data_IF_732510903423
#
_entry.id   IF_732510903423
#
_cell.length_a   1.000
_cell.length_b   1.000
_cell.length_c   1.000
_cell.angle_alpha   90.00
_cell.angle_beta   90.00
_cell.angle_gamma   90.00
#
_symmetry.space_group_name_H-M   'P 1'
#
loop_
_entity.id
_entity.type
_entity.pdbx_description
1 polymer ?
#
# COMPACT_ATOMS: atom_id res chain seq x y z
N UNK A 1 -3.27 -18.41 6.23
CA UNK A 1 -3.93 -17.79 5.19
C UNK A 1 -2.28 -18.68 4.71
N UNK A 2 -3.03 -18.45 3.13
CA UNK A 2 -1.70 -18.97 2.22
C UNK A 2 -0.90 -17.64 1.83
N UNK A 3 0.20 -18.16 2.25
CA UNK A 3 1.15 -16.68 1.76
C UNK A 3 1.83 -17.36 0.45
N UNK A 4 1.47 -17.92 -0.29
CA UNK A 4 1.71 -18.22 -1.83
C UNK A 4 0.78 -18.03 -3.12
N UNK A 5 -0.31 -17.83 -2.32
CA UNK A 5 -1.43 -16.97 -3.26
C UNK A 5 -0.57 -15.78 -3.95
N UNK A 6 -0.32 -16.25 -5.22
CA UNK A 6 -0.48 -14.85 -5.59
C UNK A 6 -1.35 -14.05 -5.88
N UNK A 7 -0.90 -12.62 -6.25
CA UNK A 7 -2.00 -11.52 -5.89
C UNK A 7 -2.91 -11.01 -4.72
N UNK A 8 -2.69 -11.74 -4.33
CA UNK A 8 -3.38 -11.79 -2.78
C UNK A 8 -2.65 -10.35 -2.03
N UNK A 9 -3.43 -9.44 -1.09
CA UNK A 9 -2.79 -8.29 -0.64
C UNK A 9 -2.74 -8.65 0.76
N UNK A 10 -1.39 -8.49 1.29
CA UNK A 10 -1.42 -9.23 3.12
C UNK A 10 -1.08 -7.87 3.79
N UNK A 11 -1.32 -7.73 4.64
CA UNK A 11 -0.83 -7.02 6.16
C UNK A 11 -0.03 -7.81 6.47
N UNK A 12 1.89 -7.76 6.62
CA UNK A 12 2.70 -8.30 7.73
C UNK A 12 2.94 -7.44 8.71
N UNK A 13 2.93 -8.04 10.12
CA UNK A 13 3.99 -7.58 10.74
C UNK A 13 5.10 -8.13 11.58
N UNK A 14 6.33 -7.33 11.86
CA UNK A 14 7.65 -7.92 11.70
C UNK A 14 7.95 -7.34 12.78
N UNK A 15 9.42 -7.42 13.72
CA UNK A 15 9.95 -6.96 14.91
C UNK A 15 10.45 -5.22 14.46
N UNK A 16 10.23 -4.95 13.18
CA UNK A 16 10.62 -4.19 12.41
C UNK A 16 9.38 -2.69 11.81
N UNK A 17 8.52 -3.41 11.66
CA UNK A 17 7.48 -2.29 11.69
C UNK A 17 6.18 -3.50 10.52
N UNK A 18 5.88 -2.55 9.80
CA UNK A 18 4.36 -3.04 9.38
C UNK A 18 4.42 -3.37 7.73
N UNK A 19 4.15 -4.29 7.28
CA UNK A 19 4.52 -4.45 5.65
C UNK A 19 3.12 -4.23 4.97
N UNK A 20 2.64 -3.75 4.27
CA UNK A 20 1.48 -3.93 3.35
C UNK A 20 2.08 -3.89 1.59
N UNK A 21 1.23 -4.84 0.53
CA UNK A 21 1.77 -5.31 -0.39
C UNK A 21 1.08 -6.45 -0.78
N UNK A 22 1.33 -6.66 -2.33
CA UNK A 22 0.66 -7.73 -3.16
C UNK A 22 1.86 -8.81 -2.98
N UNK A 23 1.27 -10.08 -2.59
CA UNK A 23 1.99 -11.44 -2.94
C UNK A 23 2.71 -11.79 -4.41
N UNK A 24 3.83 -11.35 -4.27
CA UNK A 24 4.37 -11.75 -5.94
C UNK A 24 4.96 -12.93 -6.00
N UNK A 25 5.10 -13.19 -7.22
CA UNK A 25 6.28 -14.80 -8.06
C UNK A 25 7.25 -14.18 -7.66
N UNK A 26 7.94 -15.24 -7.17
CA UNK A 26 9.75 -14.91 -6.96
C UNK A 26 9.74 -15.52 -8.46
N UNK A 27 10.75 -14.92 -9.42
CA UNK A 27 11.52 -15.27 -10.08
C UNK A 27 12.96 -15.41 -10.01
N UNK A 28 13.40 -16.43 -9.81
CA UNK A 28 14.94 -16.37 -9.71
C UNK A 28 15.90 -15.62 -10.70
N UNK A 29 16.84 -14.96 -10.66
CA UNK A 29 17.54 -14.53 -11.45
C UNK A 29 17.94 -15.51 -12.22
N UNK A 30 17.70 -15.93 -14.08
CA UNK A 30 17.96 -17.20 -14.65
C UNK A 30 19.75 -17.26 -14.37
N UNK A 31 20.23 -18.33 -13.22
CA UNK A 31 21.87 -18.05 -13.24
C UNK A 31 22.05 -19.14 -14.31
N UNK A 32 22.96 -18.76 -15.43
CA UNK A 32 22.92 -20.23 -16.05
C UNK A 32 23.83 -20.96 -15.67
N UNK A 33 23.56 -21.96 -16.80
CA UNK A 33 23.71 -23.12 -16.13
C UNK A 33 25.07 -23.69 -15.48
N UNK A 34 25.23 -23.38 -13.84
CA UNK A 34 26.29 -24.18 -13.03
C UNK A 34 26.40 -23.25 -11.58
N UNK A 35 25.13 -23.41 -11.02
CA UNK A 35 25.10 -23.93 -8.90
C UNK A 35 24.25 -24.16 -9.39
N UNK A 36 23.47 -25.65 -8.81
CA UNK A 36 22.51 -25.97 -8.24
C UNK A 36 23.61 -25.49 -6.48
N UNK A 37 23.13 -23.81 -6.30
CA UNK A 37 23.23 -23.71 -4.68
C UNK A 37 21.98 -24.92 -3.85
N UNK A 38 22.11 -25.21 -3.41
CA UNK A 38 20.77 -26.08 -2.54
C UNK A 38 20.39 -24.36 -1.94
N UNK A 39 18.73 -24.49 -2.25
CA UNK A 39 17.98 -23.52 -1.72
C UNK A 39 18.13 -23.24 0.08
N UNK A 40 19.17 -23.52 0.67
CA UNK A 40 19.29 -23.17 1.80
C UNK A 40 19.19 -21.50 2.41
N UNK A 41 19.00 -20.53 0.91
CA UNK A 41 18.52 -19.38 2.04
C UNK A 41 17.48 -19.23 3.03
N UNK A 42 17.19 -18.40 3.49
CA UNK A 42 15.84 -18.38 4.67
C UNK A 42 14.50 -18.02 3.61
N UNK A 43 13.53 -18.75 3.88
CA UNK A 43 12.14 -18.59 3.51
C UNK A 43 11.88 -17.15 2.92
N UNK A 44 11.83 -17.16 1.54
CA UNK A 44 11.07 -15.55 1.28
C UNK A 44 9.97 -15.52 0.60
N UNK A 45 9.25 -14.11 1.23
CA UNK A 45 7.88 -13.60 0.69
C UNK A 45 8.25 -11.83 -0.27
N UNK A 46 7.95 -12.59 -1.08
CA UNK A 46 7.77 -11.25 -2.55
C UNK A 46 6.79 -10.88 -2.08
N UNK A 47 7.06 -9.34 -2.08
CA UNK A 47 5.56 -8.51 -2.23
C UNK A 47 5.54 -7.59 -3.43
N UNK A 48 4.70 -7.26 -3.90
CA UNK A 48 4.85 -5.87 -4.99
C UNK A 48 3.86 -5.35 -4.44
N UNK A 49 4.07 -3.65 -5.14
CA UNK A 49 3.28 -2.21 -4.79
C UNK A 49 3.84 -2.49 -2.92
N UNK A 50 4.90 -2.85 -2.55
CA UNK A 50 4.86 -2.77 -0.87
C UNK A 50 4.72 -1.18 -0.48
N UNK A 51 4.11 -1.50 0.93
CA UNK A 51 4.49 -0.34 1.58
C UNK A 51 5.23 -0.72 2.94
N UNK A 52 6.33 -0.49 3.62
CA UNK A 52 6.77 -0.64 4.58
C UNK A 52 6.40 1.20 5.80
N UNK A 53 5.62 0.26 6.90
CA UNK A 53 5.27 1.28 7.49
C UNK A 53 5.78 1.08 9.11
N UNK A 54 5.60 2.26 9.83
CA UNK A 54 6.36 1.90 11.39
C UNK A 54 4.93 1.84 12.13
N UNK A 55 5.31 1.85 13.56
CA UNK A 55 4.61 1.52 14.55
C UNK A 55 3.08 2.63 14.47
N UNK A 56 3.57 3.50 14.11
CA UNK A 56 2.21 4.97 13.98
C UNK A 56 1.41 4.84 12.85
N UNK A 57 2.09 3.85 11.60
CA UNK A 57 0.99 3.60 10.81
C UNK A 57 1.69 4.45 9.62
N UNK A 58 2.63 5.37 9.70
CA UNK A 58 3.23 6.25 8.57
C UNK A 58 4.23 5.21 7.52
N UNK A 59 3.59 5.52 6.20
CA UNK A 59 4.40 5.50 4.91
C UNK A 59 6.16 5.48 5.12
N UNK A 60 6.91 4.62 5.66
CA UNK A 60 8.48 4.94 5.83
C UNK A 60 8.95 4.66 4.04
N UNK A 61 8.64 3.62 3.50
CA UNK A 61 8.80 3.44 2.49
C UNK A 61 8.25 2.70 1.46
N UNK A 62 8.48 3.29 0.11
CA UNK A 62 7.43 2.66 -1.00
C UNK A 62 8.22 2.00 -2.14
N UNK A 63 8.22 0.62 -2.23
CA UNK A 63 9.11 -0.26 -3.09
C UNK A 63 8.35 -0.86 -4.16
N UNK A 64 8.45 -0.70 -5.14
CA UNK A 64 7.64 -1.85 -6.20
C UNK A 64 7.98 -3.06 -5.82
N UNK A 65 8.88 -3.94 -5.17
CA UNK A 65 9.13 -4.74 -5.00
C UNK A 65 10.02 -4.94 -3.72
N UNK A 66 9.82 -6.01 -2.32
CA UNK A 66 10.33 -6.14 -1.41
C UNK A 66 10.46 -7.45 -1.34
N UNK A 67 11.47 -7.91 -0.76
CA UNK A 67 11.88 -9.38 -0.59
C UNK A 67 11.61 -9.63 1.03
N UNK A 68 11.43 -10.53 1.63
CA UNK A 68 10.63 -10.53 3.24
C UNK A 68 11.10 -11.89 3.98
N UNK A 69 12.18 -12.30 4.18
CA UNK A 69 11.85 -12.82 5.41
C UNK A 69 11.24 -13.69 5.93
N UNK A 70 10.60 -14.65 5.55
CA UNK A 70 8.80 -15.21 5.84
C UNK A 70 9.11 -15.74 7.88
N UNK A 71 10.72 -16.07 8.58
CA UNK A 71 11.04 -16.11 9.99
C UNK A 71 10.65 -15.05 10.36
N UNK A 72 10.74 -13.67 9.63
CA UNK A 72 10.84 -12.52 10.58
C UNK A 72 9.16 -11.77 10.60
N UNK A 73 8.24 -12.81 9.72
CA UNK A 73 6.89 -12.19 9.95
C UNK A 73 6.24 -12.89 11.42
N UNK A 74 5.95 -12.09 12.42
CA UNK A 74 4.98 -12.39 13.36
C UNK A 74 4.01 -12.71 13.03
N UNK A 75 3.17 -12.21 12.48
CA UNK A 75 1.61 -12.29 12.01
C UNK A 75 1.42 -11.31 10.90
N UNK A 76 0.33 -12.37 9.94
CA UNK A 76 0.23 -11.73 8.61
C UNK A 76 -1.53 -11.87 8.11
N UNK A 77 -2.28 -10.87 7.79
CA UNK A 77 -3.44 -11.22 7.32
C UNK A 77 -3.64 -10.56 5.91
N UNK A 78 -5.35 -11.05 5.16
CA UNK A 78 -5.37 -10.15 4.24
C UNK A 78 -5.67 -9.09 4.15
N UNK A 79 -5.22 -7.97 3.30
CA UNK A 79 -5.36 -6.75 3.62
C UNK A 79 -6.76 -6.30 2.99
N UNK A 80 -8.08 -6.88 4.04
CA UNK A 80 -9.20 -6.28 3.35
C UNK A 80 -9.60 -4.47 2.47
N UNK A 81 -8.98 -3.88 3.45
CA UNK A 81 -9.00 -2.46 2.91
C UNK A 81 -8.17 -2.29 1.21
N UNK A 82 -7.27 -3.37 1.00
CA UNK A 82 -6.68 -3.30 -0.52
C UNK A 82 -7.09 -3.34 -1.66
N UNK A 83 -8.88 -4.26 -1.19
CA UNK A 83 -9.98 -4.48 -2.02
C UNK A 83 -10.88 -3.57 -2.40
N UNK A 84 -10.76 -2.83 -1.30
CA UNK A 84 -11.61 -1.35 -1.06
C UNK A 84 -11.27 -0.03 -1.91
N UNK A 85 -9.69 -0.21 -1.94
CA UNK A 85 -8.90 0.77 -2.63
C UNK A 85 -8.77 0.41 -3.84
N UNK A 86 -8.89 -0.32 -4.54
CA UNK A 86 -8.81 -0.82 -5.83
C UNK A 86 -10.13 -0.50 -6.40
N UNK A 87 -11.60 -1.14 -5.74
CA UNK A 87 -12.31 -0.30 -6.22
C UNK A 87 -12.77 1.23 -6.12
N UNK A 88 -12.03 1.75 -5.13
CA UNK A 88 -12.31 3.27 -5.32
C UNK A 88 -11.08 3.81 -6.38
N UNK A 89 -10.00 3.37 -6.67
CA UNK A 89 -9.22 3.65 -7.75
C UNK A 89 -10.03 3.48 -9.60
N UNK A 90 -10.80 2.57 -8.77
CA UNK A 90 -11.64 2.07 -10.23
C UNK A 90 -12.88 3.55 -10.40
N UNK A 91 -13.38 3.79 -9.25
CA UNK A 91 -14.31 4.32 -9.86
C UNK A 91 -13.74 6.31 -10.30
N UNK A 92 -12.46 6.68 -9.52
CA UNK A 92 -12.14 7.34 -9.60
C UNK A 92 -11.40 8.03 -11.28
N UNK A 93 -10.93 6.29 -11.53
CA UNK A 93 -10.55 6.17 -13.20
C UNK A 93 -11.66 6.18 -13.72
N UNK A 94 -12.82 5.76 -14.20
CA UNK A 94 -14.27 6.38 -14.67
C UNK A 94 -14.82 7.57 -14.10
N UNK A 95 -13.93 8.25 -13.32
CA UNK A 95 -14.69 9.61 -13.32
C UNK A 95 -15.99 9.83 -12.59
N UNK A 96 -16.89 8.57 -12.05
CA UNK A 96 -17.58 8.44 -10.90
C UNK A 96 -17.45 9.32 -9.73
N UNK A 97 -16.77 10.68 -9.83
CA UNK A 97 -16.49 11.00 -8.69
C UNK A 97 -17.94 11.38 -7.33
N UNK A 98 -19.32 11.22 -7.57
CA UNK A 98 -20.03 10.87 -6.76
C UNK A 98 -20.43 9.56 -5.72
N UNK A 99 -19.81 8.41 -6.30
CA UNK A 99 -20.06 7.28 -5.96
C UNK A 99 -18.44 7.19 -5.43
N UNK A 100 -17.45 7.61 -5.63
CA UNK A 100 -15.98 7.62 -5.39
C UNK A 100 -16.20 8.21 -3.61
N UNK A 101 -16.58 9.77 -3.79
CA UNK A 101 -16.68 10.54 -2.69
C UNK A 101 -17.77 9.65 -1.63
N UNK A 102 -18.98 8.90 -1.43
CA UNK A 102 -19.31 8.05 -0.69
C UNK A 102 -19.01 7.45 -0.04
N UNK A 103 -18.31 6.45 -1.47
CA UNK A 103 -17.09 5.12 -0.72
C UNK A 103 -15.75 6.03 -0.22
N UNK A 104 -15.11 6.57 -0.61
CA UNK A 104 -14.23 7.70 0.36
C UNK A 104 -14.76 7.65 1.67
N UNK A 105 -15.34 8.14 2.18
CA UNK A 105 -16.08 9.23 3.32
C UNK A 105 -16.70 7.64 4.29
N UNK A 106 -17.12 6.62 3.87
CA UNK A 106 -17.61 5.52 4.41
C UNK A 106 -16.04 4.66 4.93
N UNK A 107 -14.92 4.83 3.64
CA UNK A 107 -14.14 3.84 4.27
C UNK A 107 -12.84 4.96 5.31
N UNK A 108 -12.87 6.21 5.18
CA UNK A 108 -12.76 6.79 6.82
C UNK A 108 -13.45 6.64 7.41
N UNK A 109 -13.72 6.15 7.97
CA UNK A 109 -14.52 6.07 9.32
C UNK A 109 -13.93 4.96 9.92
N UNK A 110 -13.81 4.57 9.72
CA UNK A 110 -12.61 3.17 9.93
C UNK A 110 -11.14 2.96 9.39
N UNK A 111 -10.67 4.05 8.53
CA UNK A 111 -9.35 3.62 8.33
C UNK A 111 -8.56 4.92 8.18
N UNK A 112 -8.47 5.68 9.70
CA UNK A 112 -8.40 7.39 9.49
C UNK A 112 -6.76 7.24 10.05
N UNK A 113 -6.08 6.21 9.25
CA UNK A 113 -4.53 6.41 9.17
C UNK A 113 -3.94 5.39 8.18
N UNK A 114 -4.84 5.49 7.00
CA UNK A 114 -4.25 5.13 5.67
C UNK A 114 -3.90 6.48 4.68
N UNK A 115 -2.80 6.31 4.37
CA UNK A 115 -2.29 7.36 3.71
C UNK A 115 -2.74 7.20 2.48
N UNK A 116 -2.74 6.39 1.58
CA UNK A 116 -2.97 6.14 0.45
C UNK A 116 -4.66 6.35 0.14
N UNK A 117 -5.55 6.19 1.49
CA UNK A 117 -6.47 6.66 1.42
C UNK A 117 -7.11 8.13 1.74
N UNK A 118 -6.69 8.43 2.47
CA UNK A 118 -6.31 10.46 2.46
C UNK A 118 -6.01 10.87 1.17
N UNK A 119 -4.92 10.07 0.67
CA UNK A 119 -4.27 10.86 -0.80
C UNK A 119 -5.77 10.77 -2.06
N UNK A 120 -5.88 9.65 -2.11
CA UNK A 120 -7.31 9.20 -2.81
C UNK A 120 -8.84 10.31 -2.42
N UNK A 121 -8.75 10.30 -1.28
CA UNK A 121 -9.63 11.22 -1.09
C UNK A 121 -9.49 12.23 -1.14
N UNK A 122 -8.39 13.43 -1.11
CA UNK A 122 -8.09 14.48 -1.85
C UNK A 122 -8.31 14.52 -3.25
N UNK A 123 -7.69 13.90 -4.11
CA UNK A 123 -7.94 13.68 -5.86
C UNK A 123 -9.39 13.69 -5.82
N UNK A 124 -10.56 12.99 -5.07
CA UNK A 124 -12.14 12.98 -5.30
C UNK A 124 -12.30 14.30 -4.96
N UNK A 125 -11.55 14.81 -3.54
CA UNK A 125 -12.49 16.04 -3.64
C UNK A 125 -11.82 17.47 -4.57
N UNK A 126 -11.12 17.12 -4.87
CA UNK A 126 -9.89 18.11 -5.57
C UNK A 126 -10.83 18.35 -7.00
N UNK A 127 -11.68 17.42 -7.49
CA UNK A 127 -13.17 17.31 -8.39
C UNK A 127 -14.13 18.26 -8.55
N UNK A 128 -14.47 18.51 -6.88
CA UNK A 128 -15.77 19.30 -6.50
C UNK A 128 -15.03 21.07 -6.71
N UNK A 129 -15.45 21.77 -7.75
CA UNK A 129 -14.54 23.08 -7.78
C UNK A 129 -14.70 23.96 -6.26
N UNK A 130 -13.30 23.94 -5.50
CA UNK A 130 -13.65 24.92 -4.24
C UNK A 130 -13.92 23.69 -3.35
N UNK A 131 -13.97 22.56 -3.21
CA UNK A 131 -14.21 21.99 -1.87
C UNK A 131 -12.99 22.05 -0.80
N UNK A 132 -12.66 22.48 0.29
CA UNK A 132 -11.95 22.74 1.21
C UNK A 132 -11.44 21.28 1.64
N UNK A 133 -12.13 20.68 1.54
CA UNK A 133 -11.96 19.22 2.40
C UNK A 133 -10.99 18.54 1.34
N UNK A 134 -10.71 18.79 -0.09
CA UNK A 134 -9.56 18.52 -1.15
C UNK A 134 -7.86 18.70 -0.13
N UNK A 135 -7.87 19.73 0.15
CA UNK A 135 -6.67 20.29 0.88
C UNK A 135 -6.68 19.60 2.03
N UNK A 136 -7.25 19.15 2.91
CA UNK A 136 -7.33 18.64 4.13
C UNK A 136 -6.98 17.22 3.70
N UNK A 137 -7.14 16.60 3.30
CA UNK A 137 -7.12 15.18 2.91
C UNK A 137 -5.84 15.01 2.57
N UNK A 138 -5.19 15.88 1.77
CA UNK A 138 -3.67 15.60 1.26
C UNK A 138 -2.77 16.12 2.41
N UNK A 139 -2.98 17.36 3.02
CA UNK A 139 -2.32 17.36 4.35
C UNK A 139 -2.27 16.35 5.07
N UNK A 140 -3.49 15.80 5.78
CA UNK A 140 -3.79 14.31 6.52
C UNK A 140 -2.61 13.54 6.11
N UNK A 141 -2.71 12.79 4.28
CA UNK A 141 -1.85 11.99 3.95
C UNK A 141 -0.39 12.62 3.82
N UNK A 142 -0.08 13.93 3.65
CA UNK A 142 1.46 13.74 3.74
C UNK A 142 2.01 13.91 5.38
N UNK A 143 1.05 14.01 6.27
CA UNK A 143 1.09 14.16 8.45
C UNK A 143 1.74 12.24 8.25
N UNK A 144 1.32 11.37 7.39
CA UNK A 144 1.12 9.90 7.35
C UNK A 144 2.19 9.40 6.48
N UNK A 145 3.33 10.03 5.64
CA UNK A 145 4.41 9.52 4.61
C UNK A 145 5.35 10.34 4.94
N UNK A 146 6.21 9.43 5.54
CA UNK A 146 7.76 9.69 5.69
C UNK A 146 8.70 9.51 4.14
N UNK A 147 8.52 8.52 3.06
CA UNK A 147 9.09 8.92 1.76
C UNK A 147 9.05 9.59 1.23
N UNK A 148 9.84 10.28 1.06
CA UNK A 148 10.29 11.28 0.52
C UNK A 148 9.81 11.56 -1.28
N UNK A 149 9.61 10.37 -1.82
CA UNK A 149 9.14 10.40 -3.30
C UNK A 149 7.24 10.61 -3.15
N UNK A 150 7.03 9.89 -2.66
CA UNK A 150 5.60 9.65 -2.41
C UNK A 150 5.12 11.24 -1.72
N UNK A 151 5.93 11.68 -0.83
CA UNK A 151 5.44 13.35 -0.17
C UNK A 151 6.14 13.73 -1.41
N UNK A 152 6.46 14.10 -2.35
CA UNK A 152 6.95 14.99 -3.33
C UNK A 152 5.85 14.65 -4.57
N UNK A 153 4.65 13.38 -4.33
CA UNK A 153 3.61 13.09 -5.44
C UNK A 153 2.59 14.07 -4.93
N UNK A 154 2.44 14.32 -3.27
CA UNK A 154 1.16 14.50 -2.97
C UNK A 154 1.55 15.88 -2.41
N UNK A 155 2.51 16.33 -2.53
CA UNK A 155 2.73 17.99 -1.99
C UNK A 155 2.55 18.75 -3.65
N UNK A 156 2.43 18.27 -4.49
CA UNK A 156 2.14 19.11 -6.00
C UNK A 156 0.56 19.53 -5.90
N UNK A 157 -0.49 19.24 -4.63
CA UNK A 157 -1.80 19.34 -4.76
C UNK A 157 -1.82 20.37 -3.50
N UNK A 158 -0.98 21.03 -3.18
CA UNK A 158 -1.10 22.27 -2.21
C UNK A 158 -0.19 23.09 -2.57
#
# INVERSE_FOLDING_TARGET
MDLDREGLAIVCYTDRGILKGKIGLWTPPEVPDAVQLEKTGPPMLYLIDASLLDSDYRVVVRAREMAVNKNAILFAYEDELASELARLKGMIATEDFDSAASEAERLLLTNQRDAELFYLSGLIFERFEGDPRAREYFQKALALILDDKFRAVVSRHL
#
